data_IF_706096818605
#
_entry.id   IF_706096818605
#
_cell.length_a   1.000
_cell.length_b   1.000
_cell.length_c   1.000
_cell.angle_alpha   90.00
_cell.angle_beta   90.00
_cell.angle_gamma   90.00
#
_symmetry.space_group_name_H-M   'P 1'
#
loop_
_entity.id
_entity.type
_entity.pdbx_description
1 polymer ?
#
# COMPACT_ATOMS: atom_id res chain seq x y z
N UNK A 1 2.14 13.73 -5.43
CA UNK A 1 1.68 12.36 -5.49
C UNK A 1 1.28 12.40 -3.75
N UNK A 2 0.71 11.43 -3.75
CA UNK A 2 -0.10 11.38 -2.00
C UNK A 2 0.88 10.68 -1.27
N UNK A 3 1.26 10.81 -0.04
CA UNK A 3 2.07 10.55 1.20
C UNK A 3 1.50 8.65 1.87
N UNK A 4 1.84 7.70 1.87
CA UNK A 4 1.60 6.37 2.37
C UNK A 4 2.10 5.88 3.33
N UNK A 5 1.97 6.27 4.96
CA UNK A 5 2.69 6.18 6.19
C UNK A 5 2.72 4.55 6.32
N UNK A 6 3.23 3.60 6.61
CA UNK A 6 3.12 2.60 6.70
C UNK A 6 4.36 2.38 7.95
N UNK A 7 3.67 1.27 9.37
CA UNK A 7 4.09 0.83 10.19
C UNK A 7 4.34 -0.21 10.02
N UNK A 8 5.82 -0.52 10.15
CA UNK A 8 6.74 -1.87 9.86
C UNK A 8 7.54 -2.04 11.11
N UNK A 9 7.46 -3.48 11.51
CA UNK A 9 8.75 -4.02 12.03
C UNK A 9 9.64 -3.54 12.28
N UNK A 10 10.43 -2.75 12.77
CA UNK A 10 11.67 -2.48 13.38
C UNK A 10 13.16 -3.53 12.35
N UNK A 11 12.74 -4.43 12.81
CA UNK A 11 14.20 -5.83 12.50
C UNK A 11 13.40 -5.95 10.70
N UNK A 12 12.13 -6.19 9.89
CA UNK A 12 12.32 -5.81 9.02
C UNK A 12 12.57 -4.77 7.85
N UNK A 13 12.51 -3.59 9.48
CA UNK A 13 12.71 -2.27 8.18
C UNK A 13 14.30 -2.06 8.22
N UNK A 14 14.69 -2.59 9.48
CA UNK A 14 16.81 -2.63 8.57
C UNK A 14 17.17 -3.80 7.40
N UNK A 15 16.25 -4.76 7.97
CA UNK A 15 16.44 -6.00 6.54
C UNK A 15 16.36 -5.20 5.11
N UNK A 16 15.23 -4.54 5.10
CA UNK A 16 14.83 -3.96 3.70
C UNK A 16 15.76 -2.79 3.59
N UNK A 17 16.05 -1.99 4.61
CA UNK A 17 17.32 -1.32 4.04
C UNK A 17 18.61 -1.76 3.60
N UNK A 18 19.29 -3.01 4.34
CA UNK A 18 20.43 -3.63 3.62
C UNK A 18 20.47 -3.97 2.43
N UNK A 19 18.89 -4.76 2.17
CA UNK A 19 18.41 -4.89 0.78
C UNK A 19 18.30 -3.80 -0.36
N UNK A 20 17.97 -2.31 0.16
CA UNK A 20 17.95 -1.43 -0.89
C UNK A 20 19.57 -0.89 -1.12
N UNK A 21 20.25 -1.33 0.00
CA UNK A 21 21.96 -0.59 -0.25
C UNK A 21 22.91 -2.15 -0.86
N UNK A 22 22.36 -2.81 -1.40
CA UNK A 22 22.81 -3.90 -2.02
C UNK A 22 22.50 -3.78 -2.89
N UNK A 23 21.13 -3.66 -3.70
CA UNK A 23 20.38 -3.51 -4.86
C UNK A 23 20.49 -1.84 -5.41
N UNK A 24 21.18 -1.27 -4.80
CA UNK A 24 21.39 0.02 -5.17
C UNK A 24 20.02 1.01 -5.73
N UNK A 25 19.17 0.82 -4.93
CA UNK A 25 17.91 1.34 -4.96
C UNK A 25 17.57 1.78 -3.66
N UNK A 26 16.78 3.06 -3.52
CA UNK A 26 15.83 3.68 -2.53
C UNK A 26 15.23 2.72 -2.06
N UNK A 27 14.51 3.24 -0.34
CA UNK A 27 13.38 2.61 0.30
C UNK A 27 12.05 2.68 -0.60
N UNK A 28 12.36 3.71 -1.45
CA UNK A 28 10.82 4.12 -1.98
C UNK A 28 10.74 3.02 -3.17
N UNK A 29 11.54 3.05 -4.37
CA UNK A 29 11.77 2.15 -4.84
C UNK A 29 11.46 0.94 -4.93
N UNK A 30 12.08 0.26 -3.61
CA UNK A 30 11.81 -1.14 -3.15
C UNK A 30 10.13 -1.58 -2.85
N UNK A 31 9.42 -0.53 -2.25
CA UNK A 31 8.33 -0.71 -1.23
C UNK A 31 7.56 -0.44 -3.12
N UNK A 32 7.73 1.01 -3.93
CA UNK A 32 6.71 0.98 -5.48
C UNK A 32 6.39 -0.30 -6.07
N UNK A 33 7.86 -0.97 -6.09
CA UNK A 33 8.09 -2.17 -6.85
C UNK A 33 7.10 -3.40 -6.20
N UNK A 34 7.31 -3.40 -5.29
CA UNK A 34 6.10 -4.50 -4.52
C UNK A 34 4.63 -3.99 -4.71
N UNK A 35 4.49 -3.02 -4.21
CA UNK A 35 2.69 -2.55 -4.58
C UNK A 35 2.50 -2.83 -6.08
N UNK A 36 3.74 -2.32 -7.09
CA UNK A 36 3.64 -1.98 -8.45
C UNK A 36 3.00 -3.90 -9.16
N UNK A 37 3.90 -4.84 -8.33
CA UNK A 37 3.84 -6.26 -8.37
C UNK A 37 2.50 -6.92 -7.62
N UNK A 38 2.33 -6.28 -6.99
CA UNK A 38 1.21 -6.73 -6.08
C UNK A 38 -0.27 -6.31 -6.85
N UNK A 39 -0.15 -5.41 -7.49
CA UNK A 39 -1.25 -4.62 -8.62
C UNK A 39 -1.29 -5.48 -9.75
N UNK A 40 -0.46 -6.01 -10.79
CA UNK A 40 -0.29 -6.16 -11.65
C UNK A 40 -0.66 -7.96 -11.27
N UNK A 41 -0.24 -8.99 -9.96
CA UNK A 41 -0.86 -10.23 -9.89
C UNK A 41 -2.43 -9.99 -9.81
N UNK A 42 -2.70 -9.41 -9.64
CA UNK A 42 -3.97 -9.15 -8.97
C UNK A 42 -5.42 -9.07 -10.03
N UNK A 43 -4.66 -8.26 -10.93
CA UNK A 43 -5.16 -6.86 -12.28
C UNK A 43 -6.57 -8.29 -12.75
N UNK A 44 -6.08 -9.53 -12.64
CA UNK A 44 -6.95 -10.34 -13.95
C UNK A 44 -8.40 -10.54 -12.74
N UNK A 45 -8.19 -10.88 -11.18
CA UNK A 45 -9.14 -11.15 -10.85
C UNK A 45 -10.51 -9.92 -10.58
N UNK A 46 -9.59 -8.63 -10.60
CA UNK A 46 -10.02 -7.63 -10.78
C UNK A 46 -11.23 -7.25 -12.07
N UNK A 47 -10.69 -7.47 -12.90
CA UNK A 47 -11.62 -7.62 -14.09
C UNK A 47 -12.73 -8.40 -13.99
N UNK A 48 -12.41 -10.30 -13.37
CA UNK A 48 -12.96 -11.23 -13.49
C UNK A 48 -14.22 -11.18 -13.06
N UNK A 49 -14.04 -10.32 -11.07
CA UNK A 49 -15.21 -9.82 -10.59
C UNK A 49 -15.81 -8.61 -10.85
N UNK A 50 -15.27 -7.72 -11.86
CA UNK A 50 -16.10 -6.46 -12.23
C UNK A 50 -17.03 -6.84 -13.51
N UNK A 51 -16.47 -8.12 -14.14
CA UNK A 51 -17.37 -8.65 -15.45
C UNK A 51 -18.65 -9.53 -14.69
N UNK A 52 -18.38 -9.95 -13.40
CA UNK A 52 -19.40 -10.92 -12.83
C UNK A 52 -20.19 -9.63 -11.65
N UNK A 53 -20.66 -8.27 -11.65
CA UNK A 53 -21.20 -7.28 -10.74
C UNK A 53 -20.98 -7.06 -9.91
N UNK A 54 -20.35 -8.52 -9.03
CA UNK A 54 -20.27 -8.79 -7.27
C UNK A 54 -18.96 -7.62 -6.83
N UNK A 55 -18.04 -6.99 -7.92
CA UNK A 55 -17.10 -5.81 -7.47
C UNK A 55 -17.75 -5.22 -6.40
N UNK A 56 -18.70 -4.11 -6.77
CA UNK A 56 -19.40 -3.21 -6.06
C UNK A 56 -19.54 -3.40 -4.57
N UNK A 57 -20.37 -4.30 -4.21
CA UNK A 57 -21.08 -4.98 -3.26
C UNK A 57 -19.54 -5.47 -2.19
N UNK A 58 -18.60 -6.35 -3.12
CA UNK A 58 -17.33 -6.60 -2.02
C UNK A 58 -16.57 -4.97 -1.83
N UNK A 59 -16.25 -4.73 -2.39
CA UNK A 59 -15.98 -2.96 -2.21
C UNK A 59 -16.95 -2.42 -1.00
N UNK A 60 -18.43 -2.04 -1.14
CA UNK A 60 -19.15 -1.52 -0.08
C UNK A 60 -18.93 -2.53 1.27
N UNK A 61 -18.88 -3.81 1.22
CA UNK A 61 -18.31 -4.65 2.40
C UNK A 61 -17.39 -4.13 3.39
N UNK A 62 -16.49 -3.86 2.33
CA UNK A 62 -14.84 -3.72 3.21
C UNK A 62 -14.64 -2.22 3.30
N UNK A 63 -15.65 -1.75 3.04
CA UNK A 63 -15.25 -0.05 3.28
C UNK A 63 -14.63 0.45 4.97
N UNK A 64 -15.19 -0.44 5.69
CA UNK A 64 -14.90 0.04 7.28
C UNK A 64 -13.67 -0.47 7.24
N UNK A 65 -12.69 -1.71 6.65
CA UNK A 65 -11.78 -1.76 6.45
C UNK A 65 -10.57 -1.10 6.26
N UNK A 66 -10.88 -0.18 5.42
CA UNK A 66 -10.31 1.05 4.91
C UNK A 66 -10.35 1.99 5.17
N UNK A 67 -11.16 2.32 6.58
CA UNK A 67 -11.11 3.52 7.60
C UNK A 67 -10.03 3.96 8.83
N UNK A 68 -8.73 2.11 8.62
CA UNK A 68 -7.86 2.92 8.75
C UNK A 68 -6.51 3.31 8.46
N UNK A 69 -7.00 3.52 7.40
CA UNK A 69 -5.71 4.67 6.39
C UNK A 69 -6.77 5.94 5.92
N UNK A 70 -7.91 6.12 6.66
CA UNK A 70 -8.51 7.50 6.66
C UNK A 70 -8.18 7.80 7.87
N UNK A 71 -7.24 8.41 8.02
CA UNK A 71 -5.93 9.17 9.21
C UNK A 71 -6.64 10.78 8.68
N UNK A 72 -7.51 11.33 9.44
CA UNK A 72 -7.90 12.95 10.02
C UNK A 72 -6.06 13.15 10.99
N UNK A 73 -5.26 12.21 11.07
CA UNK A 73 -4.27 13.07 11.99
C UNK A 73 -3.49 13.10 11.44
N UNK A 74 -3.30 13.52 9.77
CA UNK A 74 -1.86 13.95 9.06
C UNK A 74 -2.03 15.54 9.38
N UNK A 75 -3.00 15.92 10.48
CA UNK A 75 -3.12 17.88 10.22
C UNK A 75 -2.24 17.82 11.83
N UNK A 76 -1.24 17.09 12.24
CA UNK A 76 -0.62 17.12 13.57
C UNK A 76 0.65 17.65 12.77
N UNK A 77 1.32 17.61 12.01
CA UNK A 77 2.69 18.30 11.25
C UNK A 77 2.82 19.44 10.61
N UNK A 78 1.39 20.03 10.40
CA UNK A 78 0.72 21.99 9.87
C UNK A 78 1.89 22.73 10.25
N UNK A 79 2.22 22.36 11.72
CA UNK A 79 2.84 23.03 13.04
C UNK A 79 4.37 23.19 13.26
N UNK A 80 5.28 22.31 12.27
CA UNK A 80 6.48 22.61 12.17
C UNK A 80 7.20 23.17 11.07
#
# INVERSE_FOLDING_TARGET
>A
MSVMSIRVDDNKRKILKVIASIEGKTMGNIISELIENYIKKNKGKIIELSAKNNLSEIMKMSEKSFQEWDNEEDEIYNDL
#
